data_IF_100061301169
#
_entry.id   IF_100061301169
#
_cell.length_a   1.000
_cell.length_b   1.000
_cell.length_c   1.000
_cell.angle_alpha   90.00
_cell.angle_beta   90.00
_cell.angle_gamma   90.00
#
_symmetry.space_group_name_H-M   'P 1'
#
loop_
_entity.id
_entity.type
_entity.pdbx_description
1 polymer ?
#
# COMPACT_ATOMS: atom_id res chain seq x y z
N UNK A 1 23.80 -12.59 13.83
CA UNK A 1 23.23 -11.50 12.81
C UNK A 1 24.46 -11.25 11.99
N UNK A 2 24.58 -11.86 10.65
CA UNK A 2 25.26 -11.20 9.79
C UNK A 2 25.43 -9.90 9.21
N UNK A 3 26.63 -9.77 8.78
CA UNK A 3 27.28 -8.54 7.84
C UNK A 3 26.16 -7.95 7.19
N UNK A 4 25.76 -9.22 6.30
CA UNK A 4 24.73 -8.84 5.29
C UNK A 4 23.46 -8.72 5.35
N UNK A 5 23.03 -9.17 6.53
CA UNK A 5 22.02 -8.70 7.57
C UNK A 5 21.26 -7.21 8.01
N UNK A 6 22.79 -7.02 8.34
CA UNK A 6 22.71 -5.35 8.68
C UNK A 6 22.82 -4.38 7.64
N UNK A 7 23.43 -4.53 6.94
CA UNK A 7 23.96 -3.74 5.76
C UNK A 7 21.72 -3.47 5.19
N UNK A 8 21.82 -4.58 4.77
CA UNK A 8 20.09 -4.99 3.97
C UNK A 8 19.39 -3.84 5.12
N UNK A 9 19.27 -4.54 6.28
CA UNK A 9 18.49 -3.75 7.33
C UNK A 9 18.48 -2.38 7.19
N UNK A 10 19.59 -2.16 7.19
CA UNK A 10 19.70 -0.38 7.12
C UNK A 10 18.97 0.62 5.66
N UNK A 11 19.63 -0.26 4.38
CA UNK A 11 18.70 0.44 3.49
C UNK A 11 17.03 0.20 3.55
N UNK A 12 16.48 -1.39 3.96
CA UNK A 12 15.80 -1.33 3.99
C UNK A 12 14.19 -0.70 5.29
N UNK A 13 15.07 0.51 6.14
CA UNK A 13 14.71 1.28 7.36
C UNK A 13 14.71 2.32 6.93
N UNK A 14 15.71 2.72 6.00
CA UNK A 14 15.44 3.92 5.04
C UNK A 14 14.46 3.55 4.15
N UNK A 15 14.30 2.99 3.14
CA UNK A 15 13.01 2.66 2.47
C UNK A 15 11.54 2.80 3.06
N UNK A 16 11.63 2.23 4.29
CA UNK A 16 10.26 1.95 4.99
C UNK A 16 10.13 3.24 5.59
N UNK A 17 10.86 4.73 5.66
CA UNK A 17 10.96 5.91 6.04
C UNK A 17 9.91 6.37 4.71
N UNK A 18 10.80 6.37 3.78
CA UNK A 18 10.16 6.94 2.19
C UNK A 18 8.64 6.27 1.79
N UNK A 19 8.42 4.84 2.21
CA UNK A 19 7.27 4.34 1.95
C UNK A 19 6.40 5.08 2.88
N UNK A 20 6.37 5.56 4.34
CA UNK A 20 5.53 6.39 5.06
C UNK A 20 5.27 7.50 4.37
N UNK A 21 6.63 8.19 3.60
CA UNK A 21 6.05 9.55 3.41
C UNK A 21 5.22 9.71 2.37
N UNK A 22 5.18 8.60 1.50
CA UNK A 22 4.64 8.10 0.12
C UNK A 22 3.52 8.25 0.42
N UNK A 23 2.64 7.14 1.74
CA UNK A 23 1.99 6.88 2.26
C UNK A 23 0.69 7.86 2.48
N UNK A 24 1.59 8.87 3.17
CA UNK A 24 0.92 9.92 4.08
C UNK A 24 0.61 10.89 3.12
N UNK A 25 1.16 11.22 2.07
CA UNK A 25 1.16 12.31 0.33
C UNK A 25 -0.06 12.01 -0.02
N UNK A 26 0.27 10.46 -0.38
CA UNK A 26 -1.25 9.78 -0.85
C UNK A 26 -2.43 10.16 -0.63
N UNK A 27 -2.65 9.38 1.28
CA UNK A 27 -3.66 9.90 2.12
C UNK A 27 -4.20 11.47 2.57
N UNK A 28 -2.84 12.36 2.41
CA UNK A 28 -3.50 13.44 2.11
C UNK A 28 -3.98 14.20 1.11
N UNK A 29 -3.76 13.49 -0.14
CA UNK A 29 -4.47 13.92 -1.41
C UNK A 29 -5.53 13.17 -1.63
N UNK A 30 -5.81 11.94 -0.89
CA UNK A 30 -7.29 11.32 -1.13
C UNK A 30 -8.35 12.24 -0.29
N UNK A 31 -7.85 12.42 0.93
CA UNK A 31 -8.70 13.36 1.95
C UNK A 31 -9.17 14.92 1.14
N UNK A 32 -7.78 15.40 0.82
CA UNK A 32 -8.57 16.53 -0.26
C UNK A 32 -9.60 16.54 -1.47
N UNK A 33 -9.53 15.22 -2.30
CA UNK A 33 -10.53 14.98 -2.84
C UNK A 33 -11.76 14.63 -2.23
N UNK A 34 -11.67 14.26 -1.49
CA UNK A 34 -12.99 13.75 -1.07
C UNK A 34 -13.65 15.53 -0.63
N UNK A 35 -12.72 16.18 0.33
CA UNK A 35 -12.93 17.75 1.13
C UNK A 35 -13.72 18.44 0.03
N UNK A 36 -13.03 18.62 -1.38
CA UNK A 36 -13.39 19.21 -2.59
C UNK A 36 -14.88 19.33 -2.98
N UNK A 37 -15.74 17.87 -3.28
CA UNK A 37 -16.94 17.42 -3.72
C UNK A 37 -17.68 17.67 -2.89
N UNK A 38 -17.03 17.70 -1.35
CA UNK A 38 -18.44 18.03 -0.25
C UNK A 38 -18.61 19.07 0.06
N UNK A 39 -17.80 20.03 -0.34
CA UNK A 39 -17.08 21.57 -0.10
C UNK A 39 -18.07 22.27 -1.30
N UNK A 40 -18.53 21.68 -2.54
CA UNK A 40 -19.41 21.93 -3.47
C UNK A 40 -21.03 21.52 -3.12
N UNK A 41 -20.48 20.06 -2.62
CA UNK A 41 -22.19 20.05 -2.27
C UNK A 41 -22.71 21.09 -1.46
N UNK A 42 -21.99 21.31 -0.42
CA UNK A 42 -22.73 22.43 0.47
C UNK A 42 -22.60 24.04 0.26
N UNK A 43 -21.73 23.93 -0.76
CA UNK A 43 -22.35 25.42 -1.45
C UNK A 43 -23.63 25.21 -2.47
N UNK A 44 -24.32 24.25 -2.99
CA UNK A 44 -25.06 23.92 -3.77
C UNK A 44 -26.70 24.07 -2.77
N UNK A 45 -25.95 23.23 -1.12
CA UNK A 45 -27.18 23.10 -0.36
C UNK A 45 -27.24 24.64 0.13
N UNK A 46 -26.37 25.23 0.20
CA UNK A 46 -26.57 26.84 1.15
C UNK A 46 -27.62 27.82 -0.03
N UNK A 47 -27.14 27.82 -0.79
CA UNK A 47 -27.94 28.42 -1.99
C UNK A 47 -29.41 28.11 -2.51
N UNK A 48 -29.37 27.08 -2.05
CA UNK A 48 -31.09 26.83 -2.39
C UNK A 48 -32.09 27.32 -1.89
N UNK A 49 -32.70 27.89 -1.99
CA UNK A 49 -34.32 28.81 -1.19
C UNK A 49 -35.16 27.51 -1.65
N UNK A 50 -34.93 26.27 -2.07
CA UNK A 50 -36.89 24.97 -2.23
C UNK A 50 -35.44 23.71 -1.91
N UNK A 51 -35.29 23.22 -0.12
CA UNK A 51 -34.75 22.02 0.05
C UNK A 51 -35.78 21.22 0.32
N UNK A 52 -36.27 20.17 -0.64
CA UNK A 52 -37.37 19.19 -1.28
C UNK A 52 -36.59 18.00 -1.97
N UNK A 53 -37.24 17.36 -1.89
CA UNK A 53 -36.76 15.53 -2.51
C UNK A 53 -36.71 15.95 -4.12
N UNK A 54 -37.01 17.31 -4.58
CA UNK A 54 -36.45 17.66 -6.18
C UNK A 54 -35.52 17.89 -6.14
N UNK A 55 -34.82 18.91 -5.09
CA UNK A 55 -33.39 19.64 -5.31
C UNK A 55 -32.87 18.23 -4.93
N UNK A 56 -33.15 17.70 -3.63
CA UNK A 56 -31.92 15.79 -3.26
C UNK A 56 -31.52 15.45 -4.45
N UNK A 57 -32.86 14.91 -5.55
CA UNK A 57 -32.86 13.99 -6.18
C UNK A 57 -31.59 14.83 -7.64
N UNK A 58 -32.07 15.97 -7.49
CA UNK A 58 -31.07 16.37 -8.95
C UNK A 58 -29.66 16.65 -8.27
N UNK A 59 -29.13 16.85 -6.86
CA UNK A 59 -28.25 17.08 -6.27
C UNK A 59 -27.06 15.70 -6.08
N UNK A 60 -28.00 14.35 -6.04
CA UNK A 60 -27.05 13.14 -6.15
C UNK A 60 -26.51 12.66 -7.23
N UNK A 61 -27.47 13.17 -8.57
CA UNK A 61 -26.87 12.86 -10.07
C UNK A 61 -25.94 13.73 -10.50
N UNK A 62 -25.55 15.20 -9.90
CA UNK A 62 -24.57 15.18 -9.74
C UNK A 62 -23.58 15.32 -8.96
N UNK A 63 -23.86 14.72 -7.88
CA UNK A 63 -22.87 14.30 -7.03
C UNK A 63 -22.12 12.83 -6.84
N UNK A 64 -23.02 12.02 -8.20
CA UNK A 64 -22.62 10.52 -8.90
C UNK A 64 -21.53 10.91 -10.01
N UNK A 65 -21.75 12.32 -10.60
CA UNK A 65 -20.97 12.58 -11.72
C UNK A 65 -19.29 12.85 -11.11
N UNK A 66 -19.40 14.20 -10.13
CA UNK A 66 -18.29 14.58 -9.41
C UNK A 66 -17.51 13.07 -8.65
N UNK A 67 -17.89 12.53 -7.87
CA UNK A 67 -17.39 10.98 -7.94
C UNK A 67 -16.89 10.29 -8.82
N UNK A 68 -17.57 10.18 -9.79
CA UNK A 68 -17.08 9.12 -10.99
C UNK A 68 -15.58 9.81 -11.56
N UNK A 69 -15.37 11.60 -11.85
CA UNK A 69 -14.42 12.29 -11.88
C UNK A 69 -13.63 11.77 -10.90
N UNK A 70 -13.65 12.05 -9.83
CA UNK A 70 -12.31 12.10 -8.31
C UNK A 70 -11.94 10.99 -8.44
N UNK A 71 -12.96 9.53 -8.73
CA UNK A 71 -12.07 8.09 -8.55
C UNK A 71 -11.13 8.07 -9.99
N UNK A 72 -11.18 8.47 -10.67
CA UNK A 72 -10.34 8.51 -11.94
C UNK A 72 -8.98 9.23 -11.62
N UNK A 73 -9.11 10.24 -10.99
CA UNK A 73 -8.10 11.16 -10.49
C UNK A 73 -7.87 10.01 -9.46
N UNK A 74 -8.34 9.73 -8.42
CA UNK A 74 -7.83 8.87 -7.36
C UNK A 74 -7.19 7.27 -7.19
N UNK A 75 -7.85 6.98 -8.53
CA UNK A 75 -7.02 5.60 -9.09
C UNK A 75 -5.83 6.33 -9.87
N UNK A 76 -5.75 6.89 -10.31
CA UNK A 76 -4.21 7.61 -11.28
C UNK A 76 -2.94 8.03 -9.56
N UNK A 77 -3.64 8.52 -8.93
CA UNK A 77 -2.74 8.91 -7.48
C UNK A 77 -2.27 7.64 -7.29
N UNK A 78 -3.37 6.26 -6.78
CA UNK A 78 -3.16 4.95 -6.13
C UNK A 78 -1.89 4.57 -6.86
N UNK A 79 -2.36 4.42 -8.04
CA UNK A 79 -1.60 3.56 -9.07
C UNK A 79 0.23 3.96 -9.15
N UNK A 80 -0.12 5.47 -9.12
CA UNK A 80 1.24 5.90 -9.28
C UNK A 80 2.24 6.06 -7.79
N UNK A 81 1.72 5.95 -6.31
CA UNK A 81 2.18 5.63 -5.37
C UNK A 81 2.48 4.06 -5.17
N UNK A 82 1.72 3.27 -5.65
CA UNK A 82 1.84 1.65 -6.08
C UNK A 82 3.22 1.31 -6.77
N UNK A 83 3.54 2.50 -8.04
CA UNK A 83 4.81 2.14 -8.80
C UNK A 83 5.72 2.87 -8.00
N UNK A 84 5.39 3.87 -7.45
CA UNK A 84 7.30 4.59 -6.30
C UNK A 84 6.86 3.36 -5.49
N UNK A 85 6.44 2.98 -4.70
CA UNK A 85 6.31 2.35 -3.66
C UNK A 85 7.60 0.77 -4.01
N UNK A 86 6.65 0.42 -5.02
CA UNK A 86 7.70 -0.91 -6.19
C UNK A 86 8.93 -0.36 -6.07
N UNK A 87 9.15 0.31 -6.89
CA UNK A 87 10.68 0.99 -7.47
C UNK A 87 11.36 0.89 -6.16
N UNK A 88 10.73 1.90 -5.04
CA UNK A 88 11.40 2.00 -3.39
C UNK A 88 11.58 0.31 -3.15
N UNK A 89 11.05 -0.49 -3.22
CA UNK A 89 11.44 -1.69 -3.19
C UNK A 89 12.90 -2.55 -4.09
N UNK A 90 12.42 -2.39 -5.31
CA UNK A 90 13.32 -2.92 -5.96
C UNK A 90 15.04 -2.19 -5.91
N UNK A 91 14.90 -1.04 -5.57
CA UNK A 91 16.01 -0.29 -5.27
C UNK A 91 16.90 -0.81 -3.83
N UNK A 92 16.08 -1.09 -2.76
CA UNK A 92 16.96 -2.07 -1.76
C UNK A 92 17.65 -2.69 -2.02
N UNK A 93 17.13 -3.60 -2.95
CA UNK A 93 17.79 -4.95 -3.51
C UNK A 93 18.96 -4.34 -4.37
N UNK A 94 18.97 -3.28 -5.19
CA UNK A 94 20.02 -2.56 -6.25
C UNK A 94 21.21 -2.36 -5.44
N UNK A 95 20.89 -1.49 -4.60
CA UNK A 95 21.85 -0.68 -3.53
C UNK A 95 22.32 -2.09 -3.10
N UNK A 96 21.73 -2.69 -2.28
CA UNK A 96 22.77 -4.08 -1.62
C UNK A 96 23.33 -5.00 -2.56
N UNK A 97 23.53 -4.94 -3.98
CA UNK A 97 24.47 -5.68 -4.55
C UNK A 97 25.36 -4.82 -5.41
N UNK A 98 24.75 -3.41 -5.51
CA UNK A 98 25.25 -2.08 -5.59
C UNK A 98 26.87 -2.23 -4.80
N UNK A 99 26.47 -2.39 -3.61
CA UNK A 99 27.44 -2.04 -2.47
C UNK A 99 28.41 -3.39 -2.72
N UNK A 100 27.48 -4.76 -3.50
CA UNK A 100 28.76 -5.94 -3.11
C UNK A 100 29.51 -5.36 -4.39
N UNK A 101 28.95 -4.86 -5.77
CA UNK A 101 29.89 -4.51 -6.83
C UNK A 101 30.94 -3.99 -7.09
N UNK A 102 30.79 -3.07 -5.79
CA UNK A 102 31.74 -1.49 -5.76
C UNK A 102 32.86 -2.23 -4.41
N UNK A 103 32.63 -2.85 -4.03
CA UNK A 103 33.44 -3.46 -2.65
C UNK A 103 34.32 -4.68 -2.62
N UNK A 104 33.95 -5.40 -4.08
CA UNK A 104 34.60 -7.00 -4.52
C UNK A 104 35.00 -6.40 -5.94
N UNK A 105 34.79 -4.95 -6.78
CA UNK A 105 34.97 -5.11 -8.47
C UNK A 105 34.03 -6.52 -8.79
N UNK A 106 33.16 -6.37 -8.74
CA UNK A 106 32.29 -7.55 -9.72
C UNK A 106 32.41 -7.32 -10.85
N UNK A 107 32.50 -6.24 -11.16
CA UNK A 107 31.78 -5.48 -12.91
C UNK A 107 30.25 -6.41 -13.30
N UNK A 108 29.29 -5.97 -12.48
CA UNK A 108 27.85 -6.46 -13.14
C UNK A 108 27.41 -5.57 -14.06
N UNK A 109 26.83 -6.23 -14.95
CA UNK A 109 26.71 -5.92 -16.09
C UNK A 109 25.63 -4.95 -15.93
N UNK A 110 25.79 -3.59 -16.93
CA UNK A 110 25.31 -1.90 -16.75
C UNK A 110 23.60 -2.80 -16.82
N UNK A 111 23.37 -3.72 -18.07
CA UNK A 111 21.86 -4.29 -17.84
C UNK A 111 21.22 -4.78 -16.63
N UNK A 112 22.06 -5.69 -16.42
CA UNK A 112 21.78 -6.34 -14.90
C UNK A 112 21.15 -5.38 -13.43
N UNK A 113 22.12 -4.03 -13.71
CA UNK A 113 22.09 -3.15 -12.07
C UNK A 113 21.14 -2.50 -12.48
N UNK A 114 20.88 -1.92 -14.27
CA UNK A 114 19.47 -0.95 -14.87
C UNK A 114 18.30 -1.69 -14.40
N UNK A 115 18.25 -3.63 -14.96
CA UNK A 115 16.86 -4.10 -14.43
C UNK A 115 16.99 -4.26 -12.83
N UNK A 116 17.94 -4.05 -11.91
CA UNK A 116 17.57 -3.97 -10.70
C UNK A 116 17.21 -3.00 -10.37
N UNK A 117 17.22 -1.71 -10.59
CA UNK A 117 16.64 -0.25 -10.33
C UNK A 117 15.37 -0.21 -10.90
N UNK A 118 14.82 -1.16 -11.94
CA UNK A 118 13.34 -0.82 -12.67
C UNK A 118 12.38 -0.84 -11.29
N UNK A 119 11.06 -0.59 -11.98
CA UNK A 119 9.94 -1.12 -11.29
C UNK A 119 9.42 -2.21 -11.53
N UNK A 120 8.91 -2.93 -10.41
CA UNK A 120 8.58 -4.15 -10.98
C UNK A 120 6.45 -4.46 -11.66
N UNK A 121 6.98 -4.65 -12.24
CA UNK A 121 5.33 -4.64 -13.53
C UNK A 121 4.79 -5.30 -13.03
N UNK A 122 5.55 -6.61 -12.99
CA UNK A 122 4.45 -7.69 -13.08
C UNK A 122 3.79 -7.96 -11.72
N UNK A 123 4.45 -6.79 -10.13
CA UNK A 123 3.89 -7.01 -9.11
C UNK A 123 2.84 -5.96 -9.22
N UNK A 124 2.80 -5.10 -10.04
CA UNK A 124 2.11 -3.61 -10.08
C UNK A 124 0.84 -4.14 -10.45
N UNK A 125 1.03 -5.09 -11.91
CA UNK A 125 -0.22 -5.46 -12.50
C UNK A 125 -0.77 -6.15 -11.73
N UNK A 126 -0.36 -6.99 -10.62
CA UNK A 126 -1.00 -8.01 -9.82
C UNK A 126 -1.43 -7.33 -8.54
N UNK A 127 -1.57 -6.36 -8.31
CA UNK A 127 -2.04 -5.51 -7.61
C UNK A 127 -3.28 -4.86 -7.88
N UNK A 128 -2.79 -3.86 -8.79
CA UNK A 128 -3.86 -2.46 -9.55
C UNK A 128 -4.77 -3.89 -10.01
N UNK A 129 -4.81 -4.77 -11.14
CA UNK A 129 -5.52 -5.54 -11.78
C UNK A 129 -6.73 -6.28 -10.63
N UNK A 130 -6.21 -6.58 -9.48
CA UNK A 130 -6.65 -7.37 -8.01
C UNK A 130 -6.35 -8.44 -8.47
N UNK A 131 -5.07 -8.99 -9.14
CA UNK A 131 -5.11 -10.52 -9.33
C UNK A 131 -4.37 -11.29 -8.08
N UNK A 132 -3.75 -10.32 -6.85
CA UNK A 132 -3.34 -10.86 -5.38
C UNK A 132 -4.63 -10.93 -4.86
N UNK A 133 -5.58 -10.68 -4.69
CA UNK A 133 -6.72 -10.53 -4.01
C UNK A 133 -8.02 -12.08 -4.44
N UNK A 134 -8.42 -12.41 -3.43
CA UNK A 134 -9.42 -13.69 -3.37
C UNK A 134 -10.40 -12.90 -4.06
N UNK A 135 -10.56 -12.22 -3.80
CA UNK A 135 -11.90 -11.46 -4.95
C UNK A 135 -12.25 -10.78 -5.81
N UNK A 136 -10.31 -11.26 -6.76
CA UNK A 136 -10.12 -10.33 -7.92
C UNK A 136 -10.37 -9.16 -7.98
N UNK A 137 -10.95 -8.72 -7.53
CA UNK A 137 -11.50 -7.39 -7.67
C UNK A 137 -10.28 -6.00 -8.20
N UNK A 138 -10.01 -5.34 -9.33
CA UNK A 138 -9.07 -4.80 -9.39
C UNK A 138 -9.23 -3.40 -8.75
N UNK A 139 -8.34 -2.14 -8.43
CA UNK A 139 -7.86 -0.91 -8.04
C UNK A 139 -9.50 -0.10 -8.44
N UNK A 140 -9.68 0.09 -9.25
CA UNK A 140 -10.61 0.89 -10.08
C UNK A 140 -12.31 0.09 -9.57
N UNK A 141 -12.34 -1.41 -9.50
CA UNK A 141 -13.49 -1.63 -8.75
C UNK A 141 -14.30 -1.61 -7.66
N UNK A 142 -12.74 -1.38 -6.64
CA UNK A 142 -12.69 -1.39 -5.14
C UNK A 142 -13.20 0.20 -4.93
N UNK A 143 -12.18 1.38 -6.05
CA UNK A 143 -12.73 2.49 -5.92
C UNK A 143 -14.20 3.20 -6.52
N UNK A 144 -14.94 2.59 -6.99
CA UNK A 144 -16.35 2.51 -7.50
C UNK A 144 -17.25 2.18 -6.63
N UNK A 145 -16.68 1.08 -6.17
CA UNK A 145 -17.44 0.32 -4.93
C UNK A 145 -17.89 1.21 -3.69
N UNK A 146 -16.57 2.29 -3.53
CA UNK A 146 -16.56 3.14 -2.20
C UNK A 146 -17.66 4.04 -2.46
N UNK A 147 -17.32 4.59 -3.70
CA UNK A 147 -18.00 6.13 -4.22
C UNK A 147 -19.26 5.51 -4.38
N UNK A 148 -20.19 4.71 -4.82
CA UNK A 148 -21.28 4.05 -4.98
C UNK A 148 -22.14 3.96 -2.97
N UNK A 149 -21.26 3.62 -2.31
CA UNK A 149 -21.79 3.58 -0.58
C UNK A 149 -21.40 5.05 -0.36
N UNK A 150 -20.71 5.75 -0.40
CA UNK A 150 -20.79 7.28 -0.56
C UNK A 150 -22.05 7.95 -1.15
N UNK A 151 -22.39 7.53 -2.30
CA UNK A 151 -23.65 8.56 -2.47
C UNK A 151 -24.75 7.74 -1.92
N UNK A 152 -24.80 6.49 -1.78
CA UNK A 152 -26.20 6.23 -0.58
C UNK A 152 -26.45 6.96 0.61
N UNK A 153 -24.73 7.17 1.00
CA UNK A 153 -25.10 7.76 2.76
C UNK A 153 -25.03 9.15 2.80
N UNK A 154 -24.86 9.29 1.88
CA UNK A 154 -25.07 11.20 1.36
C UNK A 154 -26.37 11.29 0.85
N UNK A 155 -27.09 10.95 0.19
CA UNK A 155 -28.53 10.45 0.03
C UNK A 155 -29.24 10.44 1.05
N UNK A 156 -28.70 9.45 1.98
CA UNK A 156 -29.70 8.92 3.42
C UNK A 156 -29.41 10.29 4.06
N UNK A 157 -28.05 10.99 4.24
CA UNK A 157 -27.95 12.27 5.12
C UNK A 157 -28.64 13.30 4.93
N UNK A 158 -29.42 13.32 3.53
CA UNK A 158 -29.97 14.77 2.76
C UNK A 158 -31.61 14.49 2.70
N UNK A 159 -31.80 12.95 2.55
CA UNK A 159 -33.40 12.56 2.86
C UNK A 159 -33.75 12.82 4.17
N UNK A 160 -33.33 12.28 5.29
CA UNK A 160 -33.30 12.71 6.33
C UNK A 160 -33.10 13.77 6.96
N UNK A 161 -32.61 14.90 6.32
CA UNK A 161 -32.27 16.40 6.74
C UNK A 161 -33.91 17.06 6.35
N UNK A 162 -34.47 16.39 4.90
CA UNK A 162 -35.83 16.88 5.01
C UNK A 162 -37.11 16.22 5.82
N UNK A 163 -36.90 14.84 6.32
CA UNK A 163 -38.09 14.63 7.24
C UNK A 163 -37.85 15.21 8.92
N UNK A 164 -36.51 15.43 9.13
CA UNK A 164 -36.43 16.26 10.61
C UNK A 164 -36.30 17.39 10.26
N UNK A 165 -37.12 18.12 9.61
CA UNK A 165 -36.83 19.88 8.94
C UNK A 165 -35.29 20.25 9.63
N UNK A 166 -34.04 19.27 9.11
CA UNK A 166 -33.09 20.53 9.57
C UNK A 166 -33.03 22.06 9.36
N UNK A 167 -31.82 22.51 9.73
CA UNK A 167 -31.51 23.41 8.57
C UNK A 167 -30.15 23.32 7.82
N UNK A 168 -30.31 24.09 7.04
CA UNK A 168 -29.22 24.14 5.95
C UNK A 168 -27.17 23.96 6.71
N UNK A 169 -27.51 24.40 7.85
CA UNK A 169 -26.24 24.49 8.40
C UNK A 169 -25.91 23.40 9.13
N UNK A 170 -27.12 22.83 9.79
CA UNK A 170 -26.77 21.73 10.26
C UNK A 170 -26.63 20.25 9.22
N UNK A 171 -27.19 20.19 8.12
CA UNK A 171 -27.00 19.28 7.51
C UNK A 171 -25.73 19.77 6.29
N UNK A 172 -25.23 21.02 6.41
CA UNK A 172 -23.60 20.89 5.90
C UNK A 172 -22.43 20.66 6.99
N UNK A 173 -22.97 20.87 8.08
CA UNK A 173 -22.38 20.15 9.36
C UNK A 173 -22.26 18.96 9.70
N UNK A 174 -23.08 18.03 9.34
CA UNK A 174 -23.51 16.41 9.18
C UNK A 174 -22.37 16.01 8.10
N UNK A 175 -22.29 16.73 6.81
CA UNK A 175 -21.46 16.30 5.24
C UNK A 175 -19.89 16.54 5.97
N UNK A 176 -19.91 17.76 6.85
CA UNK A 176 -18.22 18.04 6.89
C UNK A 176 -18.11 17.08 7.86
N UNK A 177 -18.31 16.16 8.78
CA UNK A 177 -18.58 15.31 9.70
C UNK A 177 -18.15 13.84 8.78
N UNK A 178 -19.56 13.38 8.64
CA UNK A 178 -19.03 12.37 7.35
C UNK A 178 -18.02 11.93 6.49
N UNK A 179 -17.42 13.41 5.77
CA UNK A 179 -16.18 13.87 5.01
C UNK A 179 -14.89 13.71 6.06
N UNK A 180 -15.20 13.41 7.01
CA UNK A 180 -14.20 13.28 8.11
C UNK A 180 -13.70 14.55 8.51
N UNK A 181 -14.35 15.81 8.47
CA UNK A 181 -13.81 17.26 8.72
C UNK A 181 -14.48 17.50 10.31
N UNK A 182 -13.50 18.05 11.32
CA UNK A 182 -13.89 18.93 12.53
C UNK A 182 -13.23 18.07 13.61
N UNK A 183 -13.28 18.42 14.75
CA UNK A 183 -12.63 18.01 15.88
C UNK A 183 -14.23 17.97 17.11
N UNK A 184 -15.71 17.97 16.23
CA UNK A 184 -16.95 17.66 16.55
C UNK A 184 -16.65 16.36 16.70
N UNK A 185 -17.69 15.93 18.35
CA UNK A 185 -18.20 14.43 18.09
C UNK A 185 -19.00 14.26 17.27
N UNK A 186 -18.98 12.87 16.48
CA UNK A 186 -19.56 12.72 15.57
C UNK A 186 -20.76 12.20 16.06
N UNK A 187 -21.94 13.05 15.23
CA UNK A 187 -23.42 12.88 15.16
C UNK A 187 -23.80 11.55 15.38
N UNK A 188 -24.91 11.09 15.95
CA UNK A 188 -25.33 9.96 15.97
C UNK A 188 -25.95 9.10 14.95
N UNK A 189 -26.57 10.17 13.90
CA UNK A 189 -26.61 9.36 12.10
C UNK A 189 -25.04 9.35 11.71
N UNK A 190 -24.37 9.98 11.91
CA UNK A 190 -23.04 9.44 10.49
C UNK A 190 -22.01 8.64 11.45
N UNK A 191 -22.14 8.15 12.83
CA UNK A 191 -21.84 7.22 13.56
C UNK A 191 -22.33 5.63 12.75
N UNK A 192 -23.53 5.63 12.20
CA UNK A 192 -23.43 4.44 11.56
C UNK A 192 -22.98 4.56 10.25
N UNK A 193 -23.02 5.47 9.33
CA UNK A 193 -22.64 5.30 8.14
C UNK A 193 -20.82 5.32 7.82
N UNK A 194 -19.86 5.74 9.41
CA UNK A 194 -18.77 5.79 9.03
C UNK A 194 -18.17 6.95 8.46
N UNK A 195 -16.69 7.27 7.96
CA UNK A 195 -16.44 8.23 7.41
C UNK A 195 -16.33 7.65 5.89
N UNK A 196 -16.65 8.93 4.52
CA UNK A 196 -16.84 8.99 3.37
C UNK A 196 -15.39 8.34 2.81
N UNK A 197 -14.10 9.11 3.56
CA UNK A 197 -12.90 8.81 2.82
C UNK A 197 -12.25 7.18 3.38
N UNK A 198 -12.70 6.95 4.75
CA UNK A 198 -12.19 6.12 5.69
C UNK A 198 -11.65 4.44 4.49
N UNK A 199 -12.85 4.12 3.71
CA UNK A 199 -12.75 2.97 2.91
C UNK A 199 -11.14 3.53 1.49
N UNK A 200 -11.02 5.06 1.10
CA UNK A 200 -10.60 4.89 0.24
C UNK A 200 -8.90 5.32 0.85
N UNK A 201 -8.57 5.46 1.80
CA UNK A 201 -7.56 5.89 3.78
C UNK A 201 -7.33 4.52 3.37
N UNK A 202 -8.25 3.42 3.87
CA UNK A 202 -7.52 1.64 3.85
C UNK A 202 -7.38 1.29 2.76
N UNK A 203 -7.75 1.78 1.78
CA UNK A 203 -7.28 0.68 0.20
C UNK A 203 -6.16 1.68 -0.26
N UNK A 204 -5.64 2.88 -0.27
CA UNK A 204 -3.94 3.37 0.02
C UNK A 204 -3.12 2.71 0.90
N UNK A 205 -3.59 2.50 2.03
CA UNK A 205 -2.22 1.96 2.85
C UNK A 205 -2.51 0.10 2.76
N UNK A 206 -3.14 -0.11 2.54
CA UNK A 206 -3.15 -1.32 2.21
C UNK A 206 -2.69 -1.81 0.53
N UNK A 207 -2.78 -1.07 0.04
CA UNK A 207 -2.06 -1.48 -1.39
C UNK A 207 -0.35 -1.12 -1.41
N UNK A 208 -0.17 0.27 -0.98
CA UNK A 208 1.11 0.37 -0.35
C UNK A 208 1.99 -0.72 0.07
N UNK A 209 1.63 -1.25 1.03
CA UNK A 209 2.02 -2.37 2.36
C UNK A 209 2.35 -3.85 1.36
N UNK A 210 1.24 -4.18 0.63
CA UNK A 210 0.89 -5.55 -0.44
C UNK A 210 1.78 -5.03 -1.48
N UNK A 211 2.40 -3.76 -1.85
CA UNK A 211 3.15 -3.91 -3.16
C UNK A 211 4.54 -3.45 -2.82
N UNK A 212 4.76 -3.32 -1.89
CA UNK A 212 6.40 -3.26 -0.65
C UNK A 212 6.48 -4.85 -0.43
N UNK A 213 6.07 -5.72 0.12
CA UNK A 213 5.67 -7.06 0.31
C UNK A 213 6.07 -7.56 -0.37
N UNK A 214 5.18 -7.82 -1.89
CA UNK A 214 5.26 -8.22 -3.08
C UNK A 214 6.24 -8.31 -4.10
N UNK A 215 6.72 -7.03 -4.14
CA UNK A 215 7.74 -6.97 -4.32
C UNK A 215 9.24 -6.92 -4.16
N UNK A 216 9.13 -7.35 -2.77
CA UNK A 216 10.52 -8.10 -1.89
C UNK A 216 10.41 -9.57 -1.92
N UNK A 217 9.32 -10.02 -2.25
CA UNK A 217 8.79 -11.34 -2.14
C UNK A 217 9.55 -11.95 -3.72
N UNK A 218 8.90 -11.18 -4.88
CA UNK A 218 8.89 -11.65 -6.04
C UNK A 218 10.78 -11.06 -6.90
N UNK A 219 11.60 -10.32 -5.96
CA UNK A 219 12.67 -10.45 -5.83
C UNK A 219 13.58 -11.19 -5.76
N UNK A 220 13.36 -11.39 -4.67
CA UNK A 220 13.98 -12.20 -3.70
C UNK A 220 13.52 -13.88 -3.49
N UNK A 221 12.74 -14.41 -4.75
CA UNK A 221 12.13 -15.73 -4.82
C UNK A 221 13.02 -16.66 -5.50
N UNK A 222 13.53 -16.38 -6.35
CA UNK A 222 14.64 -16.96 -6.63
C UNK A 222 16.16 -16.78 -6.12
N UNK A 223 16.18 -15.84 -5.56
CA UNK A 223 17.97 -15.36 -5.28
C UNK A 223 18.42 -16.28 -4.12
N UNK A 224 19.57 -16.99 -4.41
CA UNK A 224 20.41 -18.17 -3.85
C UNK A 224 20.90 -17.75 -2.28
N UNK A 225 20.94 -16.32 -2.34
CA UNK A 225 21.47 -15.69 -0.91
C UNK A 225 20.49 -15.71 0.05
N UNK A 226 19.10 -15.68 -0.26
CA UNK A 226 18.44 -15.50 0.26
C UNK A 226 17.04 -16.67 0.62
N UNK A 227 17.26 -17.39 2.11
CA UNK A 227 17.00 -18.50 2.84
C UNK A 227 15.30 -18.71 2.90
N UNK A 228 14.84 -16.85 3.64
CA UNK A 228 13.31 -17.18 4.38
C UNK A 228 13.14 -15.93 4.28
N UNK A 229 12.08 -15.72 5.01
CA UNK A 229 11.73 -14.06 5.20
C UNK A 229 11.55 -14.02 7.21
N UNK A 230 12.15 -12.79 7.11
CA UNK A 230 11.57 -12.61 9.34
C UNK A 230 10.31 -11.81 8.63
N UNK A 231 9.76 -11.76 9.26
CA UNK A 231 8.11 -11.22 9.82
C UNK A 231 8.24 -10.22 10.82
N UNK A 232 8.39 -8.80 10.53
CA UNK A 232 8.64 -7.58 11.42
C UNK A 232 7.16 -6.89 11.43
N UNK A 233 7.25 -6.66 12.71
CA UNK A 233 5.87 -5.98 13.43
C UNK A 233 6.27 -4.42 12.88
N UNK A 234 5.39 -3.72 12.70
CA UNK A 234 5.34 -2.13 12.83
C UNK A 234 5.57 -1.81 14.31
N UNK A 235 6.69 -0.83 14.42
CA UNK A 235 6.88 0.31 15.66
C UNK A 235 5.76 0.35 16.23
N UNK A 236 4.73 0.60 15.15
CA UNK A 236 3.09 1.52 15.56
C UNK A 236 2.39 0.37 15.64
N UNK A 237 2.16 -1.03 15.72
CA UNK A 237 1.34 -2.12 15.66
C UNK A 237 0.48 -2.20 17.12
N UNK A 238 1.46 -2.36 18.08
CA UNK A 238 0.68 -2.13 19.25
C UNK A 238 -0.11 -0.90 19.88
N UNK A 239 0.08 0.19 19.41
CA UNK A 239 -0.46 0.96 19.62
C UNK A 239 -1.64 1.59 19.01
N UNK A 240 -1.33 0.83 17.69
CA UNK A 240 -2.36 0.55 16.68
C UNK A 240 -3.28 -0.78 16.78
N UNK A 241 -3.46 -1.26 17.55
CA UNK A 241 -3.97 -2.78 17.99
C UNK A 241 -4.59 -2.59 18.88
N UNK A 242 -4.40 -1.42 19.64
CA UNK A 242 -4.51 -1.19 21.28
C UNK A 242 -4.48 -2.15 22.07
N UNK A 243 -3.40 -2.60 22.39
CA UNK A 243 -3.40 -3.90 23.04
C UNK A 243 -3.45 -5.15 22.89
N UNK A 244 -4.20 -5.44 21.68
CA UNK A 244 -5.23 -6.51 21.10
C UNK A 244 -4.17 -7.20 19.61
N UNK A 245 -3.94 -8.40 20.14
CA UNK A 245 -3.10 -9.11 19.07
C UNK A 245 -3.73 -9.19 17.77
N UNK A 246 -3.14 -9.62 16.92
CA UNK A 246 -3.20 -9.90 15.43
C UNK A 246 -2.95 -11.17 14.51
N UNK A 247 -3.16 -11.68 13.58
CA UNK A 247 -2.05 -12.62 12.46
C UNK A 247 -0.74 -11.97 12.35
N UNK A 248 -0.56 -10.62 12.69
CA UNK A 248 0.87 -10.16 12.52
C UNK A 248 1.64 -10.97 14.09
N UNK A 249 0.98 -11.11 15.34
CA UNK A 249 1.27 -10.99 16.19
C UNK A 249 2.00 -12.67 15.78
N UNK A 250 0.88 -13.50 15.34
CA UNK A 250 1.17 -14.91 15.37
C UNK A 250 2.18 -14.95 14.32
N UNK A 251 2.94 -14.24 13.48
CA UNK A 251 3.60 -14.26 12.34
C UNK A 251 4.92 -14.17 13.21
N UNK A 252 4.77 -13.01 13.62
CA UNK A 252 6.10 -12.58 14.36
C UNK A 252 6.97 -13.45 15.26
N UNK A 253 5.80 -14.21 15.68
CA UNK A 253 6.59 -15.32 17.05
C UNK A 253 6.08 -17.15 16.03
N UNK A 254 6.07 -16.99 15.01
CA UNK A 254 6.38 -18.38 14.01
C UNK A 254 7.68 -18.67 14.44
N UNK A 255 8.00 -20.08 14.54
CA UNK A 255 9.02 -20.68 14.34
C UNK A 255 8.65 -22.19 13.63
N UNK A 256 9.50 -22.19 12.82
CA UNK A 256 9.82 -23.80 11.82
C UNK A 256 11.25 -24.08 11.92
N UNK A 257 11.73 -23.66 12.45
CA UNK A 257 13.37 -24.13 13.25
C UNK A 257 14.24 -23.26 12.35
N UNK A 258 13.78 -22.32 11.41
CA UNK A 258 14.49 -21.15 11.39
C UNK A 258 15.16 -20.36 12.22
N UNK A 259 14.53 -20.05 13.20
CA UNK A 259 14.62 -18.94 14.48
C UNK A 259 12.92 -18.30 14.41
N UNK A 260 12.68 -17.91 15.29
CA UNK A 260 11.47 -16.71 15.93
C UNK A 260 11.23 -15.43 14.59
N UNK A 261 10.30 -15.44 14.08
CA UNK A 261 9.14 -15.26 12.90
C UNK A 261 9.84 -14.98 11.88
N UNK A 262 10.67 -16.68 11.46
CA UNK A 262 11.56 -16.66 10.16
C UNK A 262 10.69 -17.66 9.58
N UNK A 263 10.23 -17.41 8.23
CA UNK A 263 9.47 -18.44 7.39
C UNK A 263 10.56 -18.76 6.43
N UNK A 264 10.40 -20.36 5.79
CA UNK A 264 11.22 -20.00 4.54
C UNK A 264 10.20 -19.66 3.33
N UNK A 265 10.83 -19.27 2.30
CA UNK A 265 10.69 -18.65 1.09
C UNK A 265 8.84 -19.78 0.35
N UNK A 266 8.68 -20.77 0.39
CA UNK A 266 7.68 -21.45 0.66
C UNK A 266 6.36 -21.88 1.70
N UNK A 267 6.93 -21.29 2.75
CA UNK A 267 6.05 -21.71 3.90
C UNK A 267 5.32 -19.98 4.54
N UNK A 268 5.70 -18.88 3.96
CA UNK A 268 5.29 -17.48 3.94
C UNK A 268 4.04 -17.07 4.04
N UNK A 269 3.32 -16.60 4.88
CA UNK A 269 2.37 -16.63 4.78
C UNK A 269 1.80 -15.39 3.46
N UNK A 270 0.80 -15.30 3.52
CA UNK A 270 0.35 -14.29 1.59
C UNK A 270 0.33 -12.85 2.67
N UNK A 271 -0.35 -12.16 1.77
CA UNK A 271 -0.11 -10.44 2.16
C UNK A 271 -0.73 -10.18 3.00
N UNK A 272 -0.51 -9.73 4.11
CA UNK A 272 -0.95 -9.12 5.79
C UNK A 272 -2.74 -8.48 5.24
N UNK A 273 -3.05 -8.51 6.45
CA UNK A 273 -4.48 -8.01 6.32
C UNK A 273 -4.60 -6.56 5.83
N UNK A 274 -5.80 -6.17 5.62
CA UNK A 274 -5.94 -4.59 5.32
C UNK A 274 -5.17 -4.04 6.26
N UNK A 275 -4.76 -2.34 5.72
CA UNK A 275 -4.28 -1.48 6.74
C UNK A 275 -2.91 -1.87 7.56
N UNK A 276 -2.79 -3.03 7.51
CA UNK A 276 -1.34 -3.40 7.88
C UNK A 276 -0.11 -2.74 7.43
N UNK A 277 0.83 -2.36 8.52
CA UNK A 277 2.22 -1.85 8.22
C UNK A 277 3.35 -2.62 8.59
N UNK A 278 3.36 -4.09 8.87
CA UNK A 278 4.07 -4.74 9.28
C UNK A 278 4.63 -5.34 7.87
N UNK A 279 6.07 -5.56 7.92
CA UNK A 279 7.23 -6.11 6.69
C UNK A 279 7.58 -7.32 6.82
N UNK A 280 7.90 -7.50 5.82
CA UNK A 280 9.03 -8.77 5.60
C UNK A 280 10.49 -8.25 5.48
N UNK A 281 11.37 -9.18 6.00
CA UNK A 281 12.55 -8.96 5.44
C UNK A 281 13.36 -9.99 5.36
N UNK A 282 14.24 -10.28 4.19
CA UNK A 282 15.01 -11.25 3.70
C UNK A 282 15.89 -11.76 5.14
N UNK A 283 16.03 -12.86 5.15
CA UNK A 283 17.02 -13.83 5.88
C UNK A 283 18.22 -14.54 5.42
N UNK A 284 19.13 -13.51 5.16
CA UNK A 284 20.53 -14.05 4.48
C UNK A 284 21.71 -14.46 5.62
N UNK A 285 21.71 -15.62 5.26
CA UNK A 285 22.56 -16.49 6.56
C UNK A 285 23.98 -16.34 6.16
N UNK A 286 24.26 -16.30 4.34
CA UNK A 286 25.82 -15.68 4.54
C UNK A 286 26.21 -14.69 4.65
N UNK A 287 27.50 -14.08 4.84
CA UNK A 287 28.24 -12.91 5.35
C UNK A 287 28.27 -11.93 3.86
N UNK A 288 28.94 -10.71 4.24
CA UNK A 288 29.03 -9.67 3.00
C UNK A 288 30.10 -10.65 2.06
N UNK A 289 31.29 -10.59 2.67
CA UNK A 289 32.58 -11.28 1.68
C UNK A 289 32.14 -12.63 1.10
N UNK A 290 31.49 -13.90 1.71
CA UNK A 290 31.03 -15.05 1.20
C UNK A 290 30.48 -14.81 -0.05
N UNK A 291 28.91 -13.82 -0.24
CA UNK A 291 28.51 -13.19 -1.39
C UNK A 291 29.45 -12.60 -2.40
N UNK A 292 30.09 -11.94 -1.71
CA UNK A 292 31.04 -11.01 -2.74
C UNK A 292 31.89 -12.01 -3.47
N UNK A 293 32.59 -12.87 -2.61
CA UNK A 293 33.34 -13.65 -3.33
C UNK A 293 32.59 -14.89 -4.63
N UNK A 294 31.34 -15.61 -4.12
CA UNK A 294 30.60 -16.22 -4.73
C UNK A 294 30.00 -15.33 -6.14
N UNK A 295 29.52 -14.54 -6.07
CA UNK A 295 29.62 -13.47 -6.97
C UNK A 295 30.58 -13.06 -8.19
N UNK A 296 31.51 -12.51 -7.14
CA UNK A 296 33.36 -12.26 -8.31
C UNK A 296 33.31 -14.00 -9.07
N UNK A 297 33.51 -15.12 -8.40
CA UNK A 297 33.55 -16.18 -9.27
C UNK A 297 32.79 -16.43 -10.24
N UNK A 298 31.54 -16.16 -9.86
CA UNK A 298 30.62 -15.86 -11.35
C UNK A 298 30.73 -14.99 -12.46
N UNK A 299 31.25 -13.95 -11.62
CA UNK A 299 31.20 -12.91 -12.67
C UNK A 299 32.69 -13.32 -13.75
N UNK A 300 33.25 -13.85 -13.21
CA UNK A 300 34.76 -14.56 -14.11
C UNK A 300 34.56 -15.29 -14.28
N UNK A 301 33.43 -15.73 -14.86
CA UNK A 301 33.16 -17.29 -15.67
C UNK A 301 32.91 -18.41 -15.09
N UNK A 302 33.18 -18.48 -14.12
CA UNK A 302 32.14 -19.84 -13.36
C UNK A 302 31.17 -20.24 -12.98
N UNK A 303 30.88 -21.61 -12.99
CA UNK A 303 29.46 -21.71 -13.49
C UNK A 303 28.77 -21.91 -12.15
N UNK A 304 27.64 -21.14 -11.98
CA UNK A 304 26.93 -21.19 -10.52
C UNK A 304 25.24 -21.34 -11.02
N UNK A 305 24.66 -22.27 -11.26
CA UNK A 305 23.05 -22.36 -11.62
C UNK A 305 22.19 -21.70 -11.05
N UNK A 306 22.27 -21.28 -9.52
CA UNK A 306 21.40 -20.57 -8.75
C UNK A 306 21.60 -19.40 -9.19
N UNK A 307 22.62 -18.73 -9.18
CA UNK A 307 23.04 -17.68 -9.68
C UNK A 307 22.84 -16.64 -11.24
N UNK A 308 22.41 -18.26 -11.85
CA UNK A 308 21.71 -17.83 -13.24
C UNK A 308 20.48 -18.10 -13.89
N UNK A 309 19.94 -18.90 -12.69
CA UNK A 309 18.35 -18.73 -12.75
C UNK A 309 18.00 -17.70 -12.19
N UNK A 310 18.94 -16.88 -11.23
CA UNK A 310 17.90 -16.06 -10.43
C UNK A 310 17.96 -14.70 -11.02
N UNK A 311 19.02 -14.75 -11.86
CA UNK A 311 19.13 -13.66 -12.94
C UNK A 311 18.09 -13.84 -13.84
N UNK A 312 18.00 -15.21 -14.44
CA UNK A 312 17.16 -14.90 -15.73
C UNK A 312 15.67 -14.63 -14.90
N UNK A 313 15.46 -15.45 -14.27
CA UNK A 313 13.67 -15.45 -13.48
C UNK A 313 13.36 -13.84 -13.12
N UNK A 314 14.62 -13.40 -12.51
CA UNK A 314 14.17 -11.93 -12.12
C UNK A 314 14.41 -11.02 -12.52
N UNK A 315 15.38 -10.88 -13.30
CA UNK A 315 15.80 -9.93 -14.33
C UNK A 315 15.86 -9.19 -16.12
N UNK A 316 15.59 -10.68 -16.17
CA UNK A 316 15.83 -11.30 -17.98
C UNK A 316 14.68 -10.48 -18.29
N UNK A 317 13.54 -10.72 -17.65
CA UNK A 317 12.12 -10.56 -18.25
C UNK A 317 11.26 -9.32 -17.41
N UNK A 318 12.30 -8.36 -17.06
CA UNK A 318 11.72 -7.14 -16.42
C UNK A 318 11.45 -5.82 -17.70
#
# INVERSE_FOLDING_TARGET
>A
MTTSNKIYLQLLEEARKEKLKINKDTLLKTKKLYKEVIKDLQKRIKSTNNYNNKFVKAQIRILEQELREMDIILEREVTMAITDTSLLMSSVNADFYSMLDKEYNLHLSTDMLSSMYSTNNRVIQKIVGGGLYKDKRSLSERVWKYSEKNISDIQDILVKGIIERKSLEQLCRELSVYCGGGNTKIPAITRSYGRMNSNALRLVRTSLNHVFIETMKDECEYNPFVEGYKWELSPEHDARMGGRKDECDDYANHNEGMGVGIFRKDTLPGVPHCNCLCIIVPHIVEDFESIGARLKKWVDGGKDIDIDRWVEKTYKNR
#
